data_IF_178971189559
#
_entry.id   IF_178971189559
#
_cell.length_a   1.000
_cell.length_b   1.000
_cell.length_c   1.000
_cell.angle_alpha   90.00
_cell.angle_beta   90.00
_cell.angle_gamma   90.00
#
_symmetry.space_group_name_H-M   'P 1'
#
loop_
_entity.id
_entity.type
_entity.pdbx_description
1 polymer ?
#
# COMPACT_ATOMS: atom_id res chain seq x y z
N UNK A 1 4.45 -7.78 17.15
CA UNK A 1 5.38 -6.55 17.15
C UNK A 1 6.57 -6.72 18.04
N UNK A 2 6.57 -5.99 19.57
CA UNK A 2 7.54 -5.54 20.22
C UNK A 2 8.83 -6.39 20.36
N UNK A 3 8.66 -7.54 20.29
CA UNK A 3 10.17 -8.25 19.82
C UNK A 3 10.75 -8.01 18.62
N UNK A 4 10.19 -7.56 17.79
CA UNK A 4 10.56 -7.19 16.27
C UNK A 4 10.85 -5.57 16.96
N UNK A 5 10.73 -5.07 17.48
CA UNK A 5 11.15 -3.75 18.08
C UNK A 5 12.33 -3.66 19.05
N UNK A 6 12.31 -4.37 19.68
CA UNK A 6 13.65 -5.10 21.03
C UNK A 6 14.66 -5.39 20.12
N UNK A 7 14.42 -6.37 19.09
CA UNK A 7 15.53 -6.91 17.91
C UNK A 7 16.12 -5.54 16.90
N UNK A 8 15.08 -4.98 16.16
CA UNK A 8 15.80 -3.89 15.81
C UNK A 8 16.58 -2.67 17.24
N UNK A 9 16.00 -2.28 17.69
CA UNK A 9 16.74 -1.75 18.55
C UNK A 9 18.22 -1.86 19.23
N UNK A 10 18.12 -3.16 19.66
CA UNK A 10 19.36 -3.83 19.52
C UNK A 10 20.49 -3.74 18.11
N UNK A 11 19.86 -3.68 17.15
CA UNK A 11 21.27 -3.80 15.98
C UNK A 11 21.13 -2.49 15.50
N UNK A 12 20.52 -1.30 15.18
CA UNK A 12 19.86 -0.01 14.68
C UNK A 12 19.63 0.83 15.22
N UNK A 13 20.56 2.47 15.51
CA UNK A 13 20.31 2.94 16.03
C UNK A 13 18.54 3.74 14.59
N UNK A 14 17.91 4.01 15.52
CA UNK A 14 16.38 4.22 14.95
C UNK A 14 16.37 5.99 14.86
N UNK A 15 16.77 6.50 13.84
CA UNK A 15 15.98 8.57 14.05
C UNK A 15 14.97 8.52 14.77
N UNK A 16 15.65 10.07 15.88
CA UNK A 16 14.00 10.34 16.33
C UNK A 16 12.74 10.50 15.38
N UNK A 17 12.89 11.39 14.06
CA UNK A 17 12.11 11.59 12.84
C UNK A 17 12.06 10.63 12.23
N UNK A 18 12.26 9.31 12.67
CA UNK A 18 11.30 7.94 11.94
C UNK A 18 10.51 7.78 11.41
N UNK A 19 9.70 7.76 9.78
CA UNK A 19 8.73 7.62 9.88
C UNK A 19 8.28 6.13 9.88
N UNK A 20 7.39 5.65 10.67
CA UNK A 20 7.36 4.20 10.86
C UNK A 20 5.65 3.56 11.05
N UNK A 21 5.90 2.83 9.95
CA UNK A 21 4.45 2.69 9.29
C UNK A 21 3.88 1.43 9.63
N UNK A 22 2.64 1.01 10.04
CA UNK A 22 1.90 0.20 9.59
C UNK A 22 0.97 -0.33 8.97
N UNK A 23 0.72 -0.96 8.27
CA UNK A 23 0.09 -1.63 7.38
C UNK A 23 -1.57 -2.22 8.28
N UNK A 24 -2.31 -1.99 7.76
CA UNK A 24 -3.90 -2.31 8.93
C UNK A 24 -5.21 -2.23 7.37
N UNK A 25 -6.05 -3.66 7.70
CA UNK A 25 -7.09 -3.48 7.45
C UNK A 25 -7.96 -3.05 7.85
N UNK A 26 -9.08 -2.85 7.33
CA UNK A 26 -10.48 -1.98 8.57
C UNK A 26 -10.98 -3.71 9.38
N UNK A 27 -11.10 -3.16 10.40
CA UNK A 27 -11.53 -3.94 11.16
C UNK A 27 -10.70 -4.81 12.11
N UNK A 28 -9.54 -4.45 11.58
CA UNK A 28 -8.23 -5.19 12.26
C UNK A 28 -7.53 -4.65 13.75
N UNK A 29 -8.11 -3.29 13.79
CA UNK A 29 -7.13 -2.09 14.71
C UNK A 29 -8.03 -2.39 15.98
N UNK A 30 -7.63 -2.39 16.99
CA UNK A 30 -8.17 -2.69 18.67
C UNK A 30 -7.90 -1.01 19.71
N UNK A 31 -8.39 -0.57 19.96
CA UNK A 31 -7.74 0.23 20.97
C UNK A 31 -6.30 -0.17 21.94
N UNK A 32 -6.16 -1.54 22.48
CA UNK A 32 -5.15 -1.95 22.53
C UNK A 32 -3.65 -1.89 21.67
N UNK A 33 -4.39 -2.36 20.70
CA UNK A 33 -3.09 -2.48 19.89
C UNK A 33 -3.28 -0.91 19.34
N UNK A 34 -3.44 0.11 18.89
CA UNK A 34 -3.56 1.68 18.96
C UNK A 34 -2.24 1.78 19.50
N UNK A 35 -2.86 1.68 20.90
CA UNK A 35 -2.00 2.16 22.24
C UNK A 35 -0.58 1.60 22.47
N UNK A 36 -0.40 0.56 21.92
CA UNK A 36 0.76 -0.41 22.02
C UNK A 36 1.44 -0.14 20.24
N UNK A 37 0.80 0.09 19.25
CA UNK A 37 2.04 0.89 18.53
C UNK A 37 2.38 2.63 18.35
N UNK A 38 1.71 3.07 19.38
CA UNK A 38 2.14 4.42 19.83
C UNK A 38 3.21 4.47 20.68
N UNK A 39 3.18 3.39 21.86
CA UNK A 39 4.17 3.18 22.66
C UNK A 39 5.82 2.63 21.98
N UNK A 40 5.16 1.87 21.05
CA UNK A 40 6.52 1.24 19.76
C UNK A 40 7.33 2.48 19.31
N UNK A 41 6.75 3.46 18.86
CA UNK A 41 7.07 4.81 18.40
C UNK A 41 6.43 5.17 16.67
N UNK A 42 5.62 3.91 16.35
CA UNK A 42 4.40 4.12 15.33
C UNK A 42 3.88 5.13 14.92
N UNK A 43 3.92 5.95 13.90
CA UNK A 43 3.54 7.63 13.78
C UNK A 43 2.57 7.14 12.82
N UNK A 44 2.85 6.61 11.62
CA UNK A 44 1.89 6.51 10.46
C UNK A 44 1.08 5.18 9.98
N UNK A 45 -0.06 5.39 9.89
CA UNK A 45 -1.18 4.15 9.33
C UNK A 45 -1.52 4.10 8.45
N UNK A 46 -1.11 2.83 7.42
CA UNK A 46 -1.96 3.09 5.85
C UNK A 46 -3.36 1.57 6.23
N UNK A 47 -4.63 2.32 5.62
CA UNK A 47 -5.63 1.76 5.24
C UNK A 47 -5.41 0.80 4.38
N UNK A 48 -5.41 -0.06 4.15
CA UNK A 48 -6.14 -1.00 2.72
C UNK A 48 -7.58 -0.77 2.60
N UNK A 49 -8.30 0.59 2.42
CA UNK A 49 -10.13 0.39 2.37
C UNK A 49 -10.48 -0.04 0.72
N UNK A 50 -9.36 0.15 -0.31
CA UNK A 50 -9.59 -0.04 -2.02
C UNK A 50 -10.61 0.73 -2.25
N UNK A 51 -12.12 0.68 -1.49
CA UNK A 51 -13.19 1.43 -2.13
C UNK A 51 -14.13 1.78 -1.15
N UNK A 52 -14.76 3.39 -0.87
CA UNK A 52 -16.00 3.36 -0.30
C UNK A 52 -17.59 2.96 -0.68
N UNK A 53 -17.49 1.76 -2.05
CA UNK A 53 -18.72 1.27 -1.86
C UNK A 53 -18.58 -0.15 -1.76
N UNK A 54 -19.55 -0.29 -1.00
CA UNK A 54 -19.73 -1.99 -0.48
C UNK A 54 -19.75 -2.85 -1.72
N UNK A 55 -19.94 -2.71 -2.56
CA UNK A 55 -20.39 -3.66 -3.69
C UNK A 55 -18.91 -3.87 -4.62
N UNK A 56 -18.26 -2.58 -4.46
CA UNK A 56 -16.84 -2.65 -5.21
C UNK A 56 -16.04 -3.48 -4.12
N UNK A 57 -16.25 -3.43 -3.19
CA UNK A 57 -15.29 -3.92 -1.69
C UNK A 57 -15.34 -5.66 -1.98
N UNK A 58 -17.07 -5.92 -2.37
CA UNK A 58 -17.43 -7.75 -2.45
C UNK A 58 -16.64 -8.06 -3.27
N UNK A 59 -16.40 -7.20 -4.74
CA UNK A 59 -15.97 -7.72 -6.11
C UNK A 59 -14.41 -8.19 -5.76
N UNK A 60 -14.09 -7.03 -4.93
CA UNK A 60 -12.35 -7.21 -4.72
C UNK A 60 -12.31 -8.61 -3.66
N UNK A 61 -13.52 -9.33 -2.92
CA UNK A 61 -13.33 -10.06 -1.88
C UNK A 61 -12.88 -9.59 -0.61
N UNK A 62 -12.94 -8.25 -0.78
CA UNK A 62 -12.76 -7.75 0.88
C UNK A 62 -14.03 -8.41 2.16
N UNK A 63 -13.38 -8.33 2.89
CA UNK A 63 -14.27 -8.60 4.11
C UNK A 63 -14.99 -7.83 4.56
N UNK A 64 -14.02 -6.51 4.74
CA UNK A 64 -15.12 -5.53 5.63
C UNK A 64 -15.85 -4.51 5.02
N UNK A 65 -16.22 -3.70 5.60
CA UNK A 65 -17.30 -3.07 4.84
C UNK A 65 -16.79 -1.50 4.89
N UNK A 66 -17.61 -0.50 4.46
CA UNK A 66 -16.83 1.06 4.38
C UNK A 66 -17.48 1.54 5.61
N UNK A 67 -18.55 1.01 6.29
CA UNK A 67 -19.01 1.39 7.73
C UNK A 67 -17.86 0.95 8.82
N UNK A 68 -17.61 -0.24 8.42
CA UNK A 68 -16.11 -0.48 9.36
C UNK A 68 -15.04 -0.17 9.41
N UNK A 69 -14.16 0.08 8.31
CA UNK A 69 -13.60 1.31 8.03
C UNK A 69 -13.91 2.24 8.67
N UNK A 70 -14.60 3.23 8.93
CA UNK A 70 -14.96 4.56 9.45
C UNK A 70 -15.03 4.05 10.84
N UNK A 71 -15.54 3.40 11.82
CA UNK A 71 -15.08 2.50 13.02
C UNK A 71 -13.21 2.70 13.30
N UNK A 72 -12.77 2.51 12.41
CA UNK A 72 -11.71 1.92 12.48
C UNK A 72 -10.81 3.51 11.97
N UNK A 73 -11.62 3.67 11.11
CA UNK A 73 -10.60 5.17 10.81
C UNK A 73 -10.39 5.75 12.53
N UNK A 74 -11.76 6.00 12.83
CA UNK A 74 -11.94 7.09 13.84
C UNK A 74 -11.17 6.50 15.19
N UNK A 75 -11.53 5.13 15.37
CA UNK A 75 -10.38 4.71 16.62
C UNK A 75 -8.60 5.13 16.59
N UNK A 76 -8.09 5.32 15.24
CA UNK A 76 -6.93 5.77 14.86
C UNK A 76 -6.88 6.78 15.41
N UNK A 77 -7.60 7.51 14.79
CA UNK A 77 -7.92 9.09 15.24
C UNK A 77 -7.75 9.34 16.39
N UNK A 78 -8.69 9.01 17.75
CA UNK A 78 -8.73 8.76 18.55
C UNK A 78 -7.86 8.56 19.18
N UNK A 79 -6.76 7.56 18.99
CA UNK A 79 -5.64 7.44 19.50
C UNK A 79 -4.36 8.26 18.91
N UNK A 80 -4.60 9.27 18.81
CA UNK A 80 -3.92 10.20 18.66
C UNK A 80 -2.69 10.22 17.20
N UNK A 81 -3.06 9.33 16.27
CA UNK A 81 -2.13 9.37 14.58
C UNK A 81 -2.73 10.69 14.30
N UNK A 82 -1.54 11.39 13.62
CA UNK A 82 -1.96 12.30 12.71
C UNK A 82 -1.26 12.25 11.15
N UNK A 83 -0.90 10.93 11.39
CA UNK A 83 -0.67 10.73 9.65
C UNK A 83 -0.94 9.63 9.35
N UNK A 84 -2.09 9.72 8.75
CA UNK A 84 -3.00 7.92 7.86
C UNK A 84 -2.85 8.30 6.17
N UNK A 85 -2.61 7.11 5.94
CA UNK A 85 -3.01 6.95 4.55
C UNK A 85 -3.74 6.27 4.78
N UNK A 86 -4.75 6.21 3.14
CA UNK A 86 -5.85 5.15 2.60
C UNK A 86 -5.68 4.95 1.55
N UNK A 87 -5.38 3.58 0.86
CA UNK A 87 -5.39 2.79 -0.46
C UNK A 87 -6.84 2.85 -0.73
N UNK A 88 -6.57 3.41 -2.30
CA UNK A 88 -7.65 2.91 -2.51
C UNK A 88 -7.39 2.39 -4.31
N UNK A 89 -8.71 1.83 -4.54
CA UNK A 89 -8.47 1.08 -6.26
C UNK A 89 -9.23 1.65 -6.76
N UNK A 90 -8.96 2.34 -8.24
CA UNK A 90 -9.77 2.69 -9.27
C UNK A 90 -9.67 1.12 -10.66
N UNK A 91 -10.78 1.48 -11.14
CA UNK A 91 -11.05 0.59 -12.72
C UNK A 91 -11.31 -0.85 -11.99
N UNK A 92 -12.16 -0.60 -10.82
CA UNK A 92 -12.59 -2.07 -10.94
C UNK A 92 -13.53 -2.91 -11.72
N UNK A 93 -13.79 -3.67 -11.56
CA UNK A 93 -14.87 -4.15 -12.81
C UNK A 93 -16.57 -3.81 -11.90
N UNK A 94 -16.82 -3.33 -13.40
CA UNK A 94 -18.56 -2.47 -12.93
C UNK A 94 -17.94 -1.06 -12.11
N UNK A 95 -17.09 -0.52 -12.13
CA UNK A 95 -17.20 0.92 -11.69
C UNK A 95 -16.70 1.75 -12.60
N UNK A 96 -17.74 2.63 -12.03
CA UNK A 96 -17.50 4.23 -13.09
C UNK A 96 -16.62 4.54 -12.65
N UNK A 97 -16.36 5.81 -13.85
CA UNK A 97 -15.85 7.21 -13.41
C UNK A 97 -16.76 7.80 -12.33
N UNK A 98 -18.34 7.91 -12.05
CA UNK A 98 -18.84 8.53 -11.53
C UNK A 98 -18.41 7.75 -9.89
N UNK A 99 -18.90 6.57 -9.85
CA UNK A 99 -18.58 5.69 -8.73
C UNK A 99 -17.24 5.74 -7.93
N UNK A 100 -16.51 6.03 -9.14
CA UNK A 100 -14.95 6.62 -8.04
C UNK A 100 -14.86 8.08 -7.74
N UNK A 101 -15.48 8.82 -8.14
CA UNK A 101 -15.37 10.37 -8.07
C UNK A 101 -16.19 10.36 -6.67
N UNK A 102 -17.10 9.55 -6.60
CA UNK A 102 -18.08 9.45 -5.45
C UNK A 102 -17.27 9.09 -4.07
N UNK A 103 -16.17 7.78 -4.34
CA UNK A 103 -15.04 6.99 -3.71
C UNK A 103 -14.59 8.26 -3.61
N UNK A 104 -13.95 9.34 -3.67
CA UNK A 104 -12.62 10.14 -3.77
C UNK A 104 -13.36 11.53 -2.97
N UNK A 105 -14.39 11.84 -3.00
CA UNK A 105 -15.18 12.55 -2.11
C UNK A 105 -15.43 12.11 -0.72
N UNK A 106 -16.01 11.13 -0.72
CA UNK A 106 -15.96 10.41 0.48
C UNK A 106 -14.41 10.29 1.41
N UNK A 107 -13.85 10.17 0.56
CA UNK A 107 -12.39 9.76 1.60
C UNK A 107 -11.66 11.19 1.76
N UNK A 108 -11.96 12.12 1.21
CA UNK A 108 -11.82 13.83 1.09
C UNK A 108 -12.19 14.50 2.53
N UNK A 109 -13.74 14.06 2.96
CA UNK A 109 -14.12 14.57 4.06
C UNK A 109 -13.38 13.73 5.07
N UNK A 110 -12.94 12.90 5.40
CA UNK A 110 -12.09 12.29 6.01
C UNK A 110 -10.90 12.88 6.77
N UNK A 111 -10.21 14.19 5.67
CA UNK A 111 -9.03 14.39 5.70
C UNK A 111 -7.77 13.75 6.25
N UNK A 112 -7.47 12.84 5.49
CA UNK A 112 -6.33 11.63 5.51
C UNK A 112 -4.94 12.85 5.23
N UNK A 113 -4.23 12.31 5.47
CA UNK A 113 -2.81 13.11 5.42
C UNK A 113 -2.40 12.38 3.62
N UNK A 114 -2.46 11.45 3.69
CA UNK A 114 -2.01 10.65 2.50
C UNK A 114 -3.12 10.16 1.87
N UNK A 115 -2.99 9.67 0.62
CA UNK A 115 -4.08 8.58 -0.68
C UNK A 115 -3.14 8.00 -1.26
N UNK A 116 -3.33 7.05 -1.66
CA UNK A 116 -2.55 5.78 -2.20
C UNK A 116 -3.74 5.58 -3.05
N UNK A 117 -4.04 6.01 -4.95
CA UNK A 117 -4.99 5.56 -5.95
C UNK A 117 -4.47 4.75 -6.53
N UNK A 118 -4.49 3.27 -6.50
CA UNK A 118 -4.10 2.43 -7.75
C UNK A 118 -4.88 2.72 -8.51
N UNK A 119 -4.50 1.95 -10.17
CA UNK A 119 -5.69 1.62 -10.75
C UNK A 119 -5.15 -0.04 -10.52
N UNK A 120 -6.43 -0.84 -11.00
CA UNK A 120 -6.29 -2.06 -10.75
C UNK A 120 -5.29 -2.91 -11.69
N UNK A 121 -4.64 -3.90 -11.28
CA UNK A 121 -3.52 -4.76 -12.34
C UNK A 121 -4.09 -5.61 -11.95
N UNK A 122 -4.39 -6.85 -12.97
CA UNK A 122 -5.15 -8.18 -13.01
C UNK A 122 -3.34 -8.49 -13.19
N UNK A 123 -3.35 -9.85 -12.21
CA UNK A 123 -1.82 -10.32 -11.91
C UNK A 123 -2.13 -11.97 -12.29
N UNK A 124 -1.45 -12.29 -13.50
CA UNK A 124 -1.64 -13.68 -13.94
C UNK A 124 -1.82 -14.62 -12.82
N UNK A 125 -2.11 -15.82 -13.30
CA UNK A 125 -2.35 -16.91 -12.50
C UNK A 125 -3.38 -16.50 -11.24
N UNK A 126 -3.76 -15.71 -11.00
CA UNK A 126 -4.86 -15.15 -9.97
C UNK A 126 -6.24 -15.75 -10.14
N UNK A 127 -6.47 -16.08 -8.96
CA UNK A 127 -8.90 -16.25 -9.28
C UNK A 127 -9.16 -14.89 -10.04
N UNK A 128 -8.58 -14.01 -9.99
CA UNK A 128 -9.24 -12.41 -10.23
C UNK A 128 -8.70 -12.50 -12.07
N UNK A 129 -7.62 -13.06 -12.78
CA UNK A 129 -7.52 -12.95 -14.18
C UNK A 129 -8.40 -14.17 -14.62
N UNK A 130 -8.36 -15.10 -13.92
CA UNK A 130 -9.52 -16.08 -14.48
C UNK A 130 -11.57 -15.66 -14.58
N UNK A 131 -11.47 -14.42 -13.99
CA UNK A 131 -12.70 -13.81 -14.57
C UNK A 131 -12.68 -12.92 -15.11
N UNK A 132 -11.62 -12.24 -15.02
CA UNK A 132 -11.73 -10.66 -15.42
C UNK A 132 -10.47 -10.01 -16.76
N UNK A 133 -9.46 -11.35 -16.55
CA UNK A 133 -8.72 -11.00 -17.26
C UNK A 133 -8.79 -11.26 -18.76
N UNK A 134 -7.91 -10.76 -20.06
CA UNK A 134 -8.20 -11.08 -21.47
C UNK A 134 -8.35 -12.71 -21.40
N UNK A 135 -9.58 -12.06 -22.69
CA UNK A 135 -10.61 -13.29 -23.41
C UNK A 135 -11.34 -13.69 -21.94
N UNK A 136 -11.49 -13.39 -20.59
CA UNK A 136 -12.25 -14.31 -19.74
C UNK A 136 -13.98 -13.74 -19.83
N UNK A 137 -14.83 -14.48 -19.20
CA UNK A 137 -16.03 -14.35 -19.26
C UNK A 137 -16.51 -13.30 -18.88
N UNK A 138 -15.73 -12.57 -17.81
CA UNK A 138 -15.94 -11.17 -17.49
C UNK A 138 -15.48 -9.66 -17.79
N UNK A 139 -14.24 -10.30 -18.63
CA UNK A 139 -13.45 -9.56 -19.65
C UNK A 139 -14.38 -8.21 -19.77
N UNK A 140 -15.32 -7.82 -20.39
CA UNK A 140 -16.26 -6.74 -20.00
C UNK A 140 -16.99 -6.16 -19.35
N UNK A 141 -16.86 -6.68 -18.23
CA UNK A 141 -17.07 -6.06 -16.94
C UNK A 141 -16.19 -4.50 -16.19
N UNK A 142 -14.48 -5.29 -17.13
CA UNK A 142 -13.65 -4.06 -16.46
C UNK A 142 -13.95 -2.83 -17.47
N UNK A 143 -13.97 -1.48 -16.63
CA UNK A 143 -13.69 0.00 -17.32
C UNK A 143 -12.93 -0.26 -18.81
N UNK A 144 -13.54 0.61 -19.81
CA UNK A 144 -12.47 0.38 -20.88
C UNK A 144 -11.65 1.68 -20.33
N UNK A 145 -10.24 1.51 -21.48
CA UNK A 145 -9.24 2.48 -21.33
C UNK A 145 -9.53 3.70 -21.11
N UNK A 146 -10.50 4.60 -22.26
CA UNK A 146 -10.62 5.73 -21.81
C UNK A 146 -11.25 5.72 -20.58
N UNK A 147 -12.54 5.16 -19.64
CA UNK A 147 -13.36 5.52 -18.22
C UNK A 147 -11.70 5.06 -17.52
N UNK A 148 -10.89 4.11 -17.62
CA UNK A 148 -9.47 3.89 -16.55
C UNK A 148 -8.55 5.61 -16.67
N UNK A 149 -8.49 6.03 -18.02
CA UNK A 149 -7.71 7.36 -18.21
C UNK A 149 -8.35 8.74 -17.40
N UNK A 150 -9.81 8.75 -17.69
CA UNK A 150 -10.69 9.52 -16.96
C UNK A 150 -10.76 9.35 -15.83
N UNK A 151 -10.84 8.02 -14.97
CA UNK A 151 -10.43 7.86 -13.44
C UNK A 151 -9.00 8.90 -12.94
N UNK A 152 -8.09 8.50 -13.74
CA UNK A 152 -6.45 8.71 -13.22
C UNK A 152 -6.93 10.39 -13.61
N UNK A 153 -7.45 10.54 -14.37
CA UNK A 153 -7.59 12.36 -14.41
C UNK A 153 -7.97 13.06 -13.71
N UNK A 154 -9.35 12.43 -13.39
CA UNK A 154 -10.28 12.79 -12.13
C UNK A 154 -9.79 12.60 -10.88
N UNK A 155 -8.57 11.87 -10.65
CA UNK A 155 -8.66 11.41 -9.54
C UNK A 155 -7.15 12.83 -9.12
N UNK A 156 -5.83 13.42 -9.96
CA UNK A 156 -5.64 14.18 -9.90
C UNK A 156 -6.64 15.72 -9.68
N UNK A 157 -7.14 15.59 -10.48
CA UNK A 157 -7.94 16.86 -10.65
C UNK A 157 -8.87 17.10 -9.29
N UNK A 158 -9.43 15.85 -8.79
CA UNK A 158 -10.33 16.49 -7.22
C UNK A 158 -9.23 16.08 -6.18
N UNK A 159 -8.26 15.51 -6.49
CA UNK A 159 -7.06 15.67 -5.47
C UNK A 159 -6.61 16.79 -5.10
N UNK A 160 -5.80 17.81 -6.34
CA UNK A 160 -5.51 18.70 -6.21
C UNK A 160 -6.06 20.11 -5.82
N UNK A 161 -7.51 19.95 -6.25
CA UNK A 161 -8.52 20.87 -5.64
C UNK A 161 -8.63 20.57 -3.79
N UNK A 162 -8.58 19.78 -3.40
CA UNK A 162 -8.94 19.21 -1.86
C UNK A 162 -7.42 19.47 -1.23
N UNK A 163 -5.99 20.21 -1.91
CA UNK A 163 -5.06 20.12 -1.08
C UNK A 163 -3.70 19.06 -1.18
N UNK A 164 -4.45 17.72 -1.83
CA UNK A 164 -3.14 16.89 -2.36
C UNK A 164 -2.60 17.00 -3.33
N UNK A 165 -1.61 17.25 -3.19
CA UNK A 165 -0.88 17.12 -4.20
C UNK A 165 -0.11 16.06 -4.74
N UNK A 166 0.40 15.37 -6.12
CA UNK A 166 0.77 13.80 -6.39
C UNK A 166 2.03 14.51 -6.35
N UNK A 167 2.92 13.36 -5.39
CA UNK A 167 4.35 13.48 -5.66
C UNK A 167 4.97 12.31 -6.15
N UNK A 168 4.31 11.07 -6.61
CA UNK A 168 4.43 10.07 -7.63
C UNK A 168 3.48 9.30 -8.37
N UNK A 169 3.42 8.52 -8.63
CA UNK A 169 2.65 7.71 -9.77
C UNK A 169 1.01 7.74 -8.97
N UNK A 170 1.29 7.14 -8.27
CA UNK A 170 -0.23 6.53 -7.70
C UNK A 170 -0.47 7.51 -6.26
N UNK A 171 0.58 8.22 -5.88
CA UNK A 171 0.30 8.89 -4.39
C UNK A 171 -0.40 10.24 -4.76
N UNK A 172 -0.44 10.31 -3.53
CA UNK A 172 -1.01 12.07 -3.07
C UNK A 172 -0.77 12.57 -1.70
N UNK A 173 -0.37 13.58 -1.41
CA UNK A 173 -0.28 13.61 -0.08
C UNK A 173 -0.73 15.27 0.12
N UNK A 174 -0.82 15.75 1.65
CA UNK A 174 -0.84 17.27 1.84
C UNK A 174 0.58 17.42 1.86
N UNK A 175 1.14 18.41 1.98
CA UNK A 175 2.36 19.28 1.99
C UNK A 175 3.10 18.40 3.28
N UNK A 176 4.18 17.89 3.57
CA UNK A 176 5.08 17.48 4.32
C UNK A 176 4.87 16.13 4.57
N UNK A 177 3.56 15.17 4.11
CA UNK A 177 3.08 14.30 4.67
C UNK A 177 3.35 13.03 3.11
N UNK A 178 4.44 13.47 2.30
CA UNK A 178 4.33 12.29 1.28
C UNK A 178 5.25 11.26 2.21
N UNK A 179 4.95 10.17 1.81
CA UNK A 179 5.52 9.09 2.36
C UNK A 179 6.94 8.64 2.40
N UNK A 180 7.90 8.75 2.93
CA UNK A 180 9.63 8.24 2.97
C UNK A 180 9.49 7.60 2.76
N UNK A 181 9.30 6.77 2.93
CA UNK A 181 9.68 4.99 2.28
C UNK A 181 9.16 4.53 0.82
N UNK A 182 8.12 5.67 0.03
CA UNK A 182 7.79 5.29 -1.11
C UNK A 182 8.87 6.55 -1.95
N UNK A 183 9.45 7.53 -1.61
CA UNK A 183 9.89 7.94 -1.98
C UNK A 183 11.78 8.15 -1.71
N UNK A 184 11.84 7.11 -1.32
CA UNK A 184 12.99 5.94 -0.78
C UNK A 184 13.59 5.62 -1.83
N UNK A 185 12.32 4.82 -2.41
CA UNK A 185 12.59 3.39 -4.06
C UNK A 185 12.56 4.63 -5.07
N UNK A 186 11.56 5.75 -5.36
CA UNK A 186 12.17 6.56 -6.39
C UNK A 186 13.47 7.05 -6.39
N UNK A 187 13.96 7.54 -5.18
CA UNK A 187 15.53 7.78 -5.12
C UNK A 187 16.13 7.06 -5.48
N UNK A 188 15.75 5.31 -5.20
CA UNK A 188 16.91 4.19 -5.62
C UNK A 188 18.09 4.47 -3.65
N UNK A 189 17.30 4.84 -2.95
CA UNK A 189 17.78 4.72 -1.53
C UNK A 189 17.88 3.11 -0.92
N UNK A 190 19.56 2.70 -0.49
CA UNK A 190 19.56 2.05 -0.25
C UNK A 190 18.22 1.36 0.76
N UNK A 191 17.67 0.10 1.45
CA UNK A 191 16.87 -0.22 1.89
C UNK A 191 16.84 -2.24 2.43
N UNK A 192 16.91 -2.25 3.19
CA UNK A 192 16.81 -3.91 4.33
C UNK A 192 15.18 -4.54 4.10
N UNK A 193 14.94 -5.19 3.49
CA UNK A 193 13.53 -6.35 3.24
C UNK A 193 14.19 -7.72 4.89
N UNK A 194 13.45 -7.39 5.56
CA UNK A 194 13.54 -8.50 7.02
C UNK A 194 12.02 -9.15 6.64
N UNK A 195 11.99 -10.74 6.66
CA UNK A 195 11.29 -11.27 5.94
C UNK A 195 10.74 -12.06 5.21
N UNK A 196 9.44 -13.39 5.24
CA UNK A 196 9.67 -14.17 3.89
C UNK A 196 9.06 -13.01 2.88
N UNK A 197 9.98 -13.11 1.51
CA UNK A 197 9.61 -13.02 0.31
C UNK A 197 9.80 -11.46 0.18
N UNK A 198 10.57 -10.74 1.24
CA UNK A 198 10.93 -9.48 1.35
C UNK A 198 12.28 -9.12 0.58
N UNK A 199 11.86 -8.21 -0.27
CA UNK A 199 13.23 -7.51 -1.16
C UNK A 199 13.78 -6.18 -0.61
N UNK A 200 15.12 -6.52 -1.29
CA UNK A 200 16.15 -5.01 -0.98
C UNK A 200 16.88 -4.60 -1.73
N UNK A 201 17.45 -3.67 -1.22
CA UNK A 201 18.07 -2.91 -2.36
C UNK A 201 19.18 -2.46 -1.83
N UNK A 202 20.62 -2.95 -1.62
CA UNK A 202 21.63 -2.34 -1.11
C UNK A 202 23.11 -2.24 -2.23
N UNK A 203 23.70 -1.01 -1.95
CA UNK A 203 24.78 -0.82 -3.11
C UNK A 203 24.12 -1.25 -4.48
N UNK A 204 23.14 -0.59 -4.83
CA UNK A 204 22.27 -1.19 -6.34
C UNK A 204 22.17 -2.09 -6.48
N UNK A 205 22.03 -3.44 -5.88
CA UNK A 205 21.86 -4.99 -6.07
C UNK A 205 20.80 -4.75 -5.44
N UNK A 206 19.45 -5.07 -6.37
CA UNK A 206 18.24 -6.00 -5.59
C UNK A 206 18.32 -7.17 -5.62
N UNK A 207 17.98 -7.99 -4.44
CA UNK A 207 17.53 -9.22 -4.44
C UNK A 207 16.43 -9.56 -3.25
N UNK A 208 16.07 -10.59 -3.23
CA UNK A 208 14.72 -11.08 -2.59
C UNK A 208 14.93 -12.42 -1.47
N UNK A 209 14.35 -12.48 -0.67
CA UNK A 209 14.70 -13.43 0.11
C UNK A 209 13.20 -14.48 -0.19
N UNK A 210 14.08 -15.82 0.04
CA UNK A 210 12.86 -16.51 -0.42
C UNK A 210 11.40 -16.49 0.33
N UNK A 211 10.61 -17.20 -1.07
CA UNK A 211 9.03 -16.99 -0.24
C UNK A 211 8.95 -18.74 0.05
N UNK A 212 9.93 -19.46 0.18
CA UNK A 212 9.81 -20.57 0.94
C UNK A 212 9.76 -20.62 2.05
N UNK A 213 8.44 -20.55 2.96
CA UNK A 213 8.55 -20.51 4.39
C UNK A 213 9.81 -21.87 5.15
N UNK A 214 9.56 -23.19 4.35
CA UNK A 214 10.71 -24.06 5.35
C UNK A 214 11.71 -23.54 5.31
N UNK A 215 12.16 -23.33 3.81
CA UNK A 215 13.39 -22.57 3.36
C UNK A 215 14.04 -21.50 4.42
N UNK A 216 13.24 -20.38 4.99
CA UNK A 216 13.14 -19.29 5.61
C UNK A 216 13.71 -19.42 6.91
N UNK A 217 13.01 -20.44 7.47
CA UNK A 217 13.38 -21.01 8.56
C UNK A 217 14.08 -22.12 9.30
N UNK A 218 14.57 -23.02 8.35
CA UNK A 218 15.84 -23.69 8.41
C UNK A 218 16.73 -22.82 8.06
N UNK A 219 16.68 -22.10 7.20
CA UNK A 219 18.20 -21.00 7.00
C UNK A 219 17.84 -20.02 7.65
N UNK A 220 17.21 -19.60 9.03
CA UNK A 220 17.25 -18.62 9.27
C UNK A 220 18.49 -18.06 10.36
N UNK A 221 19.58 -17.01 10.35
CA UNK A 221 20.61 -16.96 10.62
C UNK A 221 21.68 -17.32 9.42
N UNK A 222 21.40 -17.40 8.16
CA UNK A 222 22.47 -17.88 7.28
C UNK A 222 21.68 -17.15 6.44
N UNK A 223 21.83 -15.75 5.88
CA UNK A 223 20.92 -14.83 4.99
C UNK A 223 21.21 -14.88 3.47
N UNK A 224 22.97 -15.85 3.43
CA UNK A 224 23.68 -16.00 2.03
C UNK A 224 22.54 -17.09 1.05
N UNK A 225 22.22 -18.06 2.10
CA UNK A 225 21.38 -18.93 1.50
C UNK A 225 19.62 -19.00 1.56
N UNK A 226 19.00 -17.47 2.38
CA UNK A 226 17.56 -17.43 2.42
C UNK A 226 17.47 -16.72 0.80
N UNK A 227 18.57 -15.47 0.63
CA UNK A 227 19.03 -14.39 -0.62
C UNK A 227 18.72 -15.13 -2.07
N UNK A 228 17.28 -14.38 -2.60
CA UNK A 228 17.62 -14.90 -4.28
C UNK A 228 17.88 -13.78 -4.60
N UNK A 229 19.22 -14.10 -5.47
CA UNK A 229 19.72 -12.98 -6.52
C UNK A 229 18.97 -12.68 -7.31
N UNK A 230 18.56 -11.48 -7.77
CA UNK A 230 18.06 -10.62 -8.95
C UNK A 230 19.11 -10.53 -10.07
N UNK A 231 19.11 -10.85 -11.33
CA UNK A 231 20.30 -10.57 -11.89
C UNK A 231 19.92 -8.84 -11.98
N UNK A 232 21.42 -8.63 -11.44
CA UNK A 232 21.69 -6.88 -12.34
C UNK A 232 20.83 -6.43 -13.42
N UNK A 233 20.15 -5.82 -13.38
CA UNK A 233 19.62 -5.38 -14.62
C UNK A 233 20.69 -4.47 -14.86
N UNK A 234 21.33 -4.79 -16.35
CA UNK A 234 22.24 -4.25 -16.90
C UNK A 234 21.58 -3.10 -17.49
N UNK A 235 22.65 -2.09 -17.51
CA UNK A 235 21.92 -0.67 -17.98
C UNK A 235 21.39 -0.39 -18.73
N UNK A 236 20.09 -0.98 -19.23
CA UNK A 236 19.10 -0.46 -20.38
C UNK A 236 17.89 -0.80 -20.24
N UNK A 237 17.35 -0.21 -19.62
CA UNK A 237 15.48 0.34 -18.90
C UNK A 237 15.23 -0.67 -18.13
N UNK A 238 14.94 0.48 -17.25
CA UNK A 238 14.16 0.15 -15.25
C UNK A 238 13.10 -0.72 -16.48
N UNK A 239 12.59 -1.94 -15.53
CA UNK A 239 11.35 -2.87 -15.82
C UNK A 239 10.67 -2.56 -15.08
N UNK A 240 9.59 -1.65 -15.03
CA UNK A 240 8.77 -0.56 -14.56
C UNK A 240 7.64 -1.22 -13.67
N UNK A 241 7.96 -2.53 -13.40
CA UNK A 241 7.53 -3.22 -12.16
C UNK A 241 7.87 -2.87 -10.80
N UNK A 242 6.92 -2.05 -9.90
CA UNK A 242 7.51 -1.97 -8.75
C UNK A 242 6.27 -2.88 -7.72
#
# INVERSE_FOLDING_TARGET
>A
MERIFEALHEVFEIAEDAEITVEANPGTVTPEKLSAYRKLGINRISFGLQSADNGELKLLGRIHTYEQFLESYEMVRKAGFTNINIDLISAIPKQTVRSWEETLKRIIRLKPEHISAYSLIIEEGTSFAKLYGEGSPLERDLPSEEEERLMYEKTEEILDQNGYHRYEISNYAKEGMECRHNLGYWERKNYLGLGLGASSLLDNRRYSNTENLREYTECAGQPEKIRKKHRASDGGRADGRI
#
